data_IF_466884850901
#
_entry.id   IF_466884850901
#
_cell.length_a   1.000
_cell.length_b   1.000
_cell.length_c   1.000
_cell.angle_alpha   90.00
_cell.angle_beta   90.00
_cell.angle_gamma   90.00
#
_symmetry.space_group_name_H-M   'P 1'
#
loop_
_entity.id
_entity.type
_entity.pdbx_description
1 polymer ?
#
# COMPACT_ATOMS: atom_id res chain seq x y z
N UNK A 1 11.86 -0.06 1.35
CA UNK A 1 11.91 1.66 1.80
C UNK A 1 12.68 1.62 2.73
N UNK A 2 13.80 2.96 3.53
CA UNK A 2 14.94 2.32 4.74
C UNK A 2 13.62 3.16 5.22
N UNK A 3 12.95 2.37 6.31
CA UNK A 3 12.01 2.28 7.44
C UNK A 3 12.86 3.33 8.77
N UNK A 4 13.79 3.37 8.34
CA UNK A 4 14.70 4.33 9.57
C UNK A 4 14.65 5.88 9.48
N UNK A 5 14.51 6.24 8.15
CA UNK A 5 14.89 7.78 7.82
C UNK A 5 13.54 8.40 8.04
N UNK A 6 13.79 9.72 8.63
CA UNK A 6 12.42 10.31 9.50
C UNK A 6 11.60 10.74 8.27
N UNK A 7 10.03 11.14 8.00
CA UNK A 7 9.48 11.36 7.01
C UNK A 7 9.68 12.78 6.97
N UNK A 8 9.62 13.47 6.47
CA UNK A 8 9.23 14.81 6.42
C UNK A 8 8.00 15.51 6.96
N UNK A 9 7.03 14.65 6.80
CA UNK A 9 5.20 14.87 7.19
C UNK A 9 4.45 13.77 7.51
N UNK A 10 3.68 14.16 8.55
CA UNK A 10 3.06 12.73 9.15
C UNK A 10 2.13 12.07 7.79
N UNK A 11 1.82 10.62 7.91
CA UNK A 11 1.63 10.13 6.99
C UNK A 11 -0.12 9.63 7.35
N UNK A 12 -1.50 9.41 6.88
CA UNK A 12 -2.65 8.75 7.14
C UNK A 12 -3.06 8.36 6.29
N UNK A 13 -2.51 6.66 6.29
CA UNK A 13 -3.24 5.57 5.29
C UNK A 13 -4.69 5.09 5.49
N UNK A 14 -5.52 5.22 4.60
CA UNK A 14 -6.97 5.17 4.27
C UNK A 14 -6.95 3.39 3.31
N UNK A 15 -7.75 2.59 4.45
CA UNK A 15 -7.56 0.71 3.76
C UNK A 15 -8.60 0.49 3.71
N UNK A 16 -9.19 -0.30 2.61
CA UNK A 16 -10.52 -1.02 2.40
C UNK A 16 -10.06 -2.56 3.27
N UNK A 17 -10.94 -3.13 4.00
CA UNK A 17 -10.85 -4.21 5.02
C UNK A 17 -10.79 -5.18 3.63
N UNK A 18 -11.61 -5.22 2.70
CA UNK A 18 -12.29 -6.21 1.53
C UNK A 18 -11.41 -5.78 0.75
N UNK A 19 -10.26 -5.42 0.61
CA UNK A 19 -9.41 -5.17 -1.28
C UNK A 19 -8.93 -6.21 -1.23
N UNK A 20 -9.26 -6.89 -2.23
CA UNK A 20 -8.60 -8.19 -2.47
C UNK A 20 -7.66 -8.20 -4.19
N UNK A 21 -7.56 -6.13 -4.56
CA UNK A 21 -6.63 -5.91 -5.16
C UNK A 21 -5.21 -5.61 -4.35
N UNK A 22 -5.30 -4.84 -3.68
CA UNK A 22 -4.02 -3.99 -2.97
C UNK A 22 -4.49 -4.39 -1.47
N UNK A 23 -4.37 -5.62 -1.24
CA UNK A 23 -4.35 -6.21 -0.11
C UNK A 23 -4.00 -4.98 1.19
N UNK A 24 -4.82 -4.57 2.06
CA UNK A 24 -4.38 -3.81 3.30
C UNK A 24 -3.40 -4.17 4.33
N UNK A 25 -3.29 -5.40 4.45
CA UNK A 25 -2.57 -5.91 5.41
C UNK A 25 -0.63 -5.41 5.16
N UNK A 26 0.09 -5.30 3.55
CA UNK A 26 1.05 -5.04 3.73
C UNK A 26 1.27 -3.19 4.23
N UNK A 27 0.22 -2.39 3.43
CA UNK A 27 0.48 -1.25 4.02
C UNK A 27 -0.05 -1.37 5.61
N UNK A 28 -0.59 -2.21 6.42
CA UNK A 28 -0.86 -2.14 7.48
C UNK A 28 0.52 -2.13 8.70
N UNK A 29 1.73 -3.24 7.76
CA UNK A 29 3.05 -3.99 8.62
C UNK A 29 3.27 -3.00 8.34
N UNK A 30 3.36 -2.06 7.09
CA UNK A 30 4.47 -0.91 6.38
C UNK A 30 3.83 0.29 7.72
N UNK A 31 2.93 0.79 7.96
CA UNK A 31 2.64 2.20 8.70
C UNK A 31 3.20 1.51 10.06
N UNK A 32 3.39 0.22 10.75
CA UNK A 32 3.58 -0.18 12.07
C UNK A 32 5.11 0.15 11.89
N UNK A 33 5.64 -0.56 11.24
CA UNK A 33 7.17 0.05 11.03
C UNK A 33 7.58 1.25 10.96
N UNK A 34 6.99 1.96 10.43
CA UNK A 34 7.25 3.33 10.57
C UNK A 34 6.80 3.89 11.64
N UNK A 35 5.94 3.55 12.43
CA UNK A 35 5.50 4.69 13.67
C UNK A 35 6.44 3.61 14.78
N UNK A 36 7.10 2.62 14.51
CA UNK A 36 7.96 1.99 15.56
C UNK A 36 9.15 2.25 15.46
N UNK A 37 10.04 3.41 14.11
CA UNK A 37 10.76 4.09 14.10
C UNK A 37 10.69 5.35 14.35
N UNK A 38 9.25 5.61 14.95
CA UNK A 38 9.01 7.33 15.43
C UNK A 38 8.88 8.25 14.37
N UNK A 39 8.17 7.89 13.74
CA UNK A 39 7.53 8.33 12.25
C UNK A 39 6.27 8.20 12.63
N UNK A 40 5.39 9.68 11.89
CA UNK A 40 4.16 9.91 12.36
C UNK A 40 3.37 9.23 10.57
N UNK A 41 3.65 8.28 11.40
CA UNK A 41 2.21 7.09 10.68
C UNK A 41 1.40 6.46 10.93
N UNK A 42 0.14 6.74 10.64
CA UNK A 42 -1.07 5.85 11.25
C UNK A 42 -1.95 5.31 9.82
N UNK A 43 -2.88 4.65 10.25
CA UNK A 43 -3.99 3.88 9.48
C UNK A 43 -4.93 3.63 10.04
N UNK A 44 -6.06 3.67 9.00
CA UNK A 44 -7.50 2.93 9.16
C UNK A 44 -8.10 2.43 8.65
N UNK A 45 -8.73 1.36 8.59
CA UNK A 45 -9.51 0.09 8.15
C UNK A 45 -10.72 0.35 7.86
N UNK A 46 -11.32 0.48 6.74
CA UNK A 46 -13.09 0.71 6.58
C UNK A 46 -13.73 -1.32 6.43
N UNK A 47 -14.38 -0.87 6.78
CA UNK A 47 -15.12 -2.11 7.45
C UNK A 47 -16.21 -2.55 6.36
N UNK A 48 -15.67 -3.45 5.61
CA UNK A 48 -16.93 -4.07 4.21
C UNK A 48 -16.03 -3.21 2.82
N UNK A 49 -15.29 -2.15 3.00
CA UNK A 49 -14.79 -1.68 2.30
C UNK A 49 -13.76 -2.06 1.23
N UNK A 50 -14.38 -2.06 -0.48
CA UNK A 50 -13.04 -2.63 -1.44
C UNK A 50 -12.16 -2.24 -2.07
N UNK A 51 -11.63 -2.77 -2.96
CA UNK A 51 -10.60 -1.27 -3.91
C UNK A 51 -11.67 -0.10 -4.25
N UNK A 52 -11.18 0.89 -4.35
CA UNK A 52 -12.10 1.99 -4.87
C UNK A 52 -13.38 2.49 -3.80
N UNK A 53 -13.59 1.57 -3.02
CA UNK A 53 -14.35 2.39 -2.55
C UNK A 53 -14.87 3.35 -1.94
N UNK A 54 -14.07 4.43 -2.30
CA UNK A 54 -13.96 5.89 -1.82
C UNK A 54 -15.06 6.86 -2.99
N UNK A 55 -14.93 6.07 -4.10
CA UNK A 55 -15.43 6.61 -5.40
C UNK A 55 -17.15 7.00 -4.99
N UNK A 56 -18.07 7.68 -6.12
CA UNK A 56 -18.81 8.49 -5.61
C UNK A 56 -19.98 7.02 -6.34
N UNK A 57 -19.73 6.66 -7.64
CA UNK A 57 -20.85 6.13 -8.07
C UNK A 57 -20.23 4.55 -8.92
N UNK A 58 -19.25 3.89 -8.07
CA UNK A 58 -19.08 2.26 -8.83
C UNK A 58 -20.10 1.38 -8.47
N UNK A 59 -20.95 0.64 -9.17
CA UNK A 59 -21.48 -0.18 -8.76
C UNK A 59 -20.79 -1.52 -8.86
N UNK A 60 -21.21 -2.37 -7.79
CA UNK A 60 -20.13 -3.55 -7.76
C UNK A 60 -19.94 -3.82 -9.38
N UNK A 61 -18.60 -4.76 -9.76
CA UNK A 61 -18.38 -5.49 -10.35
C UNK A 61 -16.71 -5.95 -10.15
N UNK A 62 -17.03 -7.52 -10.19
CA UNK A 62 -15.70 -8.30 -10.43
C UNK A 62 -14.75 -8.21 -11.73
N UNK A 63 -13.70 -7.61 -11.75
CA UNK A 63 -12.87 -7.29 -13.15
C UNK A 63 -11.41 -8.92 -12.48
N UNK A 64 -11.09 -9.51 -13.66
CA UNK A 64 -9.73 -10.35 -14.24
C UNK A 64 -8.63 -9.18 -14.19
N UNK A 65 -8.55 -8.66 -13.21
CA UNK A 65 -6.99 -7.64 -13.17
C UNK A 65 -5.61 -8.31 -12.55
N UNK A 66 -4.62 -7.88 -12.76
CA UNK A 66 -3.80 -8.36 -12.23
C UNK A 66 -3.08 -7.66 -11.30
N UNK A 67 -2.65 -8.60 -10.63
CA UNK A 67 -1.90 -7.92 -9.19
C UNK A 67 -0.92 -8.76 -8.31
N UNK A 68 0.12 -7.97 -7.34
CA UNK A 68 0.96 -8.35 -7.46
C UNK A 68 1.36 -8.85 -5.84
N UNK A 69 -0.19 -9.60 -5.55
CA UNK A 69 -0.39 -10.03 -3.99
C UNK A 69 0.43 -11.67 -3.93
N UNK A 70 0.81 -11.99 -4.80
CA UNK A 70 1.97 -13.22 -4.71
C UNK A 70 3.30 -12.90 -3.84
N UNK A 71 3.89 -11.65 -3.86
CA UNK A 71 4.99 -11.22 -3.08
C UNK A 71 4.89 -9.66 -1.98
N UNK A 72 5.72 -10.15 -1.60
CA UNK A 72 5.47 -8.41 -0.36
C UNK A 72 6.85 -7.95 -0.19
N UNK A 73 6.99 -7.25 -0.77
CA UNK A 73 8.66 -6.25 -1.32
C UNK A 73 8.54 -5.24 -0.51
N UNK A 74 9.77 -5.19 0.05
CA UNK A 74 10.57 -4.30 0.73
C UNK A 74 11.88 -3.96 -0.30
N UNK A 75 11.82 -2.60 -0.66
CA UNK A 75 12.90 -2.07 -1.47
C UNK A 75 13.33 -0.97 -1.00
N UNK A 76 14.65 -0.81 -1.38
CA UNK A 76 15.20 0.76 -0.45
C UNK A 76 15.83 1.41 -2.33
N UNK A 77 14.36 2.52 -1.63
CA UNK A 77 14.51 3.66 -2.85
C UNK A 77 15.80 4.58 -2.44
N UNK A 78 16.62 4.86 -3.29
CA UNK A 78 17.90 6.05 -3.30
C UNK A 78 17.02 7.41 -2.99
N UNK A 79 17.55 7.95 -2.19
CA UNK A 79 17.30 9.13 -1.53
C UNK A 79 18.06 10.17 -2.90
N UNK A 80 16.97 10.63 -3.80
CA UNK A 80 17.58 11.48 -4.43
C UNK A 80 16.66 11.73 -5.95
N UNK A 81 16.12 12.99 -6.32
CA UNK A 81 15.51 13.12 -7.64
C UNK A 81 15.82 12.41 -8.78
N UNK A 82 17.19 12.78 -9.10
CA UNK A 82 18.08 11.91 -10.31
C UNK A 82 18.19 10.65 -10.19
N UNK A 83 18.19 9.70 -9.33
CA UNK A 83 19.16 8.81 -8.83
C UNK A 83 18.17 7.52 -9.38
N UNK A 84 17.90 6.68 -10.62
CA UNK A 84 17.23 5.43 -10.36
C UNK A 84 17.81 4.53 -10.28
N UNK A 85 18.90 4.27 -9.93
CA UNK A 85 19.71 3.15 -9.24
C UNK A 85 18.44 2.61 -8.20
N UNK A 86 17.88 1.76 -7.87
CA UNK A 86 16.97 1.43 -6.70
C UNK A 86 18.30 0.42 -5.89
N UNK A 87 17.96 0.32 -4.74
CA UNK A 87 18.85 -0.88 -3.68
C UNK A 87 18.06 -1.65 -3.39
N UNK A 88 19.11 -2.76 -2.82
CA UNK A 88 18.66 -4.00 -2.48
C UNK A 88 17.01 -3.94 -2.32
N UNK A 89 16.07 -4.99 -2.79
CA UNK A 89 15.03 -5.62 -2.73
C UNK A 89 14.69 -6.76 -2.29
N UNK A 90 14.08 -6.83 -1.19
CA UNK A 90 13.59 -8.08 -0.45
C UNK A 90 12.32 -8.80 -0.31
N UNK A 91 11.73 -9.57 -0.71
CA UNK A 91 10.91 -10.42 -1.04
C UNK A 91 10.28 -11.23 0.56
N UNK A 92 9.69 -10.32 1.54
CA UNK A 92 8.86 -11.31 3.27
C UNK A 92 8.39 -12.27 2.96
N UNK A 93 7.97 -12.46 1.66
CA UNK A 93 7.29 -14.12 1.22
C UNK A 93 7.94 -15.07 1.21
N UNK A 94 9.02 -14.72 0.01
CA UNK A 94 10.01 -15.70 -0.20
C UNK A 94 11.12 -16.10 0.51
N UNK A 95 11.62 -15.00 1.45
CA UNK A 95 12.63 -14.40 2.15
C UNK A 95 13.79 -14.10 1.33
N UNK A 96 13.55 -13.91 -0.21
CA UNK A 96 14.89 -13.88 -0.98
C UNK A 96 15.34 -12.29 -1.35
N UNK A 97 16.55 -11.75 -1.23
CA UNK A 97 16.96 -10.40 -1.52
C UNK A 97 17.63 -10.31 -2.92
N UNK A 98 17.65 -9.59 -3.45
CA UNK A 98 17.75 -9.00 -4.44
C UNK A 98 18.61 -7.66 -4.70
N UNK A 99 19.63 -8.00 -5.36
CA UNK A 99 20.69 -7.00 -5.05
C UNK A 99 21.66 -6.05 -6.86
N UNK A 100 20.56 -6.81 -7.56
CA UNK A 100 20.86 -6.77 -9.26
C UNK A 100 19.49 -6.58 -9.49
N UNK A 101 19.48 -6.03 -10.71
CA UNK A 101 18.02 -5.53 -11.36
C UNK A 101 17.63 -6.68 -12.10
N UNK A 102 18.71 -7.26 -13.17
CA UNK A 102 18.58 -7.95 -14.08
C UNK A 102 17.52 -9.54 -13.12
N UNK A 103 18.58 -10.08 -12.09
CA UNK A 103 17.36 -10.77 -11.08
C UNK A 103 15.73 -9.91 -10.72
N UNK A 104 15.78 -9.23 -10.32
CA UNK A 104 14.82 -8.66 -9.92
C UNK A 104 13.41 -8.69 -11.10
N UNK A 105 14.41 -7.97 -12.21
CA UNK A 105 13.26 -7.99 -13.55
C UNK A 105 12.88 -9.14 -14.15
N UNK A 106 13.50 -10.34 -13.95
CA UNK A 106 13.25 -12.02 -13.92
C UNK A 106 12.01 -12.07 -12.70
N UNK A 107 11.88 -12.07 -11.71
CA UNK A 107 11.39 -12.32 -10.34
C UNK A 107 9.82 -11.43 -10.57
N UNK A 108 9.94 -10.07 -10.70
CA UNK A 108 8.65 -9.73 -10.71
C UNK A 108 7.02 -10.31 -11.13
N UNK A 109 7.50 -10.83 -12.64
CA UNK A 109 6.57 -11.41 -12.97
C UNK A 109 6.26 -12.60 -12.64
N UNK A 110 6.58 -13.22 -11.48
CA UNK A 110 6.35 -14.28 -10.52
C UNK A 110 5.69 -13.74 -9.46
N UNK A 111 5.73 -12.80 -9.07
CA UNK A 111 5.03 -12.04 -7.76
C UNK A 111 3.50 -11.44 -8.65
N UNK A 112 2.84 -11.52 -9.88
CA UNK A 112 2.02 -11.17 -10.69
C UNK A 112 0.95 -12.29 -10.46
N UNK A 113 -0.21 -12.06 -10.05
CA UNK A 113 -1.56 -13.21 -10.66
C UNK A 113 -2.43 -12.44 -11.16
N UNK A 114 -3.34 -12.99 -12.11
CA UNK A 114 -4.91 -12.52 -12.58
C UNK A 114 -6.04 -12.88 -11.57
N UNK A 115 -6.29 -12.39 -11.17
CA UNK A 115 -7.57 -12.70 -10.15
C UNK A 115 -8.65 -11.91 -10.15
N UNK A 116 -9.97 -12.38 -9.78
CA UNK A 116 -11.44 -11.92 -10.03
C UNK A 116 -10.82 -10.94 -8.70
N UNK A 117 -10.87 -9.77 -8.69
CA UNK A 117 -11.00 -8.33 -7.88
C UNK A 117 -12.20 -7.99 -7.87
N UNK A 118 -12.67 -7.31 -6.44
CA UNK A 118 -13.93 -6.71 -6.40
C UNK A 118 -13.83 -4.76 -5.92
N UNK A 119 -14.67 -4.31 -7.15
CA UNK A 119 -14.53 -3.29 -7.07
C UNK A 119 -15.74 -2.37 -6.55
N UNK A 120 -16.18 -1.57 -6.07
CA UNK A 120 -17.18 -1.37 -5.50
C UNK A 120 -17.69 0.15 -4.47
N UNK A 121 -18.37 1.13 -4.66
CA UNK A 121 -18.13 1.97 -3.77
C UNK A 121 -18.90 1.73 -2.73
N UNK A 122 -18.34 2.20 -1.43
CA UNK A 122 -19.03 2.36 -0.27
C UNK A 122 -19.47 3.17 -0.02
N UNK A 123 -20.31 4.16 0.34
CA UNK A 123 -20.93 5.09 1.03
C UNK A 123 -20.35 5.25 2.04
N UNK A 124 -21.17 4.59 2.79
CA UNK A 124 -20.47 5.05 4.24
C UNK A 124 -19.35 4.54 5.32
N UNK A 125 -18.15 3.98 4.21
CA UNK A 125 -16.79 3.98 4.52
C UNK A 125 -16.00 5.07 3.87
N UNK A 126 -16.72 5.54 2.80
CA UNK A 126 -16.58 7.00 2.29
C UNK A 126 -16.63 8.07 3.10
N UNK A 127 -17.93 8.20 3.31
CA UNK A 127 -18.03 9.26 4.35
C UNK A 127 -17.40 9.43 5.91
N UNK A 128 -17.26 8.21 6.49
CA UNK A 128 -16.54 7.94 7.22
C UNK A 128 -14.96 8.25 7.01
N UNK A 129 -14.29 8.15 5.91
CA UNK A 129 -12.93 8.26 5.44
C UNK A 129 -12.26 9.70 5.22
N UNK A 130 -13.53 10.32 4.44
CA UNK A 130 -13.80 12.15 4.61
C UNK A 130 -13.53 12.38 6.03
N UNK A 131 -13.90 12.10 6.70
CA UNK A 131 -13.89 12.72 8.46
C UNK A 131 -13.19 12.79 8.79
N UNK A 132 -12.38 11.58 8.46
CA UNK A 132 -11.03 11.02 9.20
C UNK A 132 -10.13 11.85 8.79
N UNK A 133 -9.96 11.84 7.17
CA UNK A 133 -9.07 12.90 6.74
C UNK A 133 -8.59 14.00 6.44
N UNK A 134 -10.16 14.81 7.09
CA UNK A 134 -10.38 16.14 7.04
C UNK A 134 -9.53 16.31 8.76
N UNK A 135 -9.99 15.26 9.77
CA UNK A 135 -9.39 15.25 10.75
C UNK A 135 -7.86 15.39 10.87
N UNK A 136 -7.04 14.28 10.25
CA UNK A 136 -6.04 14.49 10.34
C UNK A 136 -5.52 15.94 9.71
N UNK A 137 -5.79 15.69 8.39
CA UNK A 137 -5.53 17.67 8.36
C UNK A 137 -5.40 18.52 9.39
N UNK A 138 -6.64 18.38 10.21
CA UNK A 138 -6.49 19.77 10.92
C UNK A 138 -5.94 19.61 11.92
N UNK A 139 -5.53 18.10 12.27
CA UNK A 139 -4.17 17.59 13.15
C UNK A 139 -3.08 17.91 12.91
N UNK A 140 -2.56 18.42 11.45
CA UNK A 140 -0.86 18.94 11.30
C UNK A 140 -1.14 20.41 11.20
N UNK A 141 -2.04 21.26 11.19
CA UNK A 141 -2.30 22.49 11.38
C UNK A 141 -1.17 23.20 12.89
#
# INVERSE_FOLDING_TARGET
VDHHSKLPAPIFMVLGEKDDMTLPKPCMELAEEYAAAGNPVSYKVYQGATHVFDRLTMLWKKHNEGNFNLCSMDVRMPYGANDRSWGPAHDKYSGKTFTDNAEWNAYVPKCRQTSWVTVESNEKAREQAVKDVLAFLKGIQ
#
